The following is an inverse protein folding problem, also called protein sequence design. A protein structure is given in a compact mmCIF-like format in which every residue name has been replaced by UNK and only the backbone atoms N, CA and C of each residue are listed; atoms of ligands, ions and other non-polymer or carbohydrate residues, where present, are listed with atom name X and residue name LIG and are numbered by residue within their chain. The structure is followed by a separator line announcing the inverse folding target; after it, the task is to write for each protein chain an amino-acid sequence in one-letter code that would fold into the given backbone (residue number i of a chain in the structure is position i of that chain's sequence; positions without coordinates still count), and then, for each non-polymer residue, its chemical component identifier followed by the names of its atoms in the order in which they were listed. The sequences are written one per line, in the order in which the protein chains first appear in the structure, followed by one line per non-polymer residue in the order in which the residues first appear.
data_IF_624425731686
#
_entry.id   IF_624425731686
#
_cell.length_a   1.000
_cell.length_b   1.000
_cell.length_c   1.000
_cell.angle_alpha   90.00
_cell.angle_beta   90.00
_cell.angle_gamma   90.00
#
_symmetry.space_group_name_H-M   'P 1'
#
loop_
_entity.id
_entity.type
_entity.pdbx_description
1 polymer ?
#
# COMPACT_ATOMS: atom_id res chain seq x y z
N UNK A 1 10.23 -22.33 -21.44
CA UNK A 1 8.77 -21.65 -21.19
C UNK A 1 8.35 -20.52 -20.36
N UNK A 2 9.39 -20.57 -19.36
CA UNK A 2 9.75 -19.97 -18.21
C UNK A 2 10.05 -18.27 -18.43
N UNK A 3 11.38 -18.24 -19.50
CA UNK A 3 12.06 -17.13 -20.03
C UNK A 3 11.27 -16.21 -21.07
N UNK A 4 10.00 -17.26 -21.63
CA UNK A 4 9.54 -16.54 -23.11
C UNK A 4 8.49 -15.78 -22.62
N UNK A 5 7.85 -16.15 -21.28
CA UNK A 5 6.76 -15.50 -20.29
C UNK A 5 7.41 -14.78 -19.85
N UNK A 6 8.49 -14.11 -18.77
CA UNK A 6 9.11 -13.28 -18.74
C UNK A 6 9.68 -12.08 -19.77
N UNK A 7 10.06 -12.50 -21.22
CA UNK A 7 10.22 -11.48 -22.22
C UNK A 7 9.43 -10.94 -22.76
N UNK A 8 8.10 -11.87 -22.65
CA UNK A 8 6.78 -11.51 -23.01
C UNK A 8 6.00 -10.21 -22.44
N UNK A 9 5.95 -10.73 -21.30
CA UNK A 9 5.80 -9.50 -19.98
C UNK A 9 6.46 -7.97 -19.91
N UNK A 10 8.09 -8.60 -20.12
CA UNK A 10 8.64 -7.11 -20.31
C UNK A 10 8.44 -6.70 -21.24
N UNK A 11 8.33 -7.20 -22.43
CA UNK A 11 7.85 -6.68 -23.58
C UNK A 11 6.41 -5.68 -23.73
N UNK A 12 5.58 -6.26 -23.29
CA UNK A 12 4.20 -5.76 -22.99
C UNK A 12 4.38 -4.84 -21.99
N UNK A 13 4.79 -4.67 -20.78
CA UNK A 13 4.85 -4.04 -20.01
C UNK A 13 5.93 -2.19 -20.55
N UNK A 14 6.73 -2.71 -21.34
CA UNK A 14 7.50 -1.28 -21.43
C UNK A 14 6.68 -0.67 -23.26
N UNK A 15 6.12 -1.64 -23.50
CA UNK A 15 5.47 -0.80 -24.69
C UNK A 15 3.42 -0.47 -24.44
N UNK A 16 2.97 -1.21 -23.93
CA UNK A 16 1.43 -1.56 -23.92
C UNK A 16 1.90 -0.04 -22.55
N UNK A 17 1.84 -0.17 -20.79
CA UNK A 17 2.32 0.78 -20.21
C UNK A 17 1.90 2.29 -20.59
N UNK A 18 3.71 2.38 -21.46
CA UNK A 18 4.23 4.38 -21.89
C UNK A 18 2.83 4.30 -23.18
N UNK A 19 2.13 3.49 -23.74
CA UNK A 19 1.33 3.69 -25.07
C UNK A 19 -0.20 3.97 -24.59
N UNK A 20 -0.61 3.42 -23.18
CA UNK A 20 -1.92 3.90 -22.59
C UNK A 20 -1.72 5.51 -22.07
N UNK A 21 -0.91 5.24 -21.11
CA UNK A 21 -0.75 6.85 -20.40
C UNK A 21 -0.73 8.16 -22.21
N UNK A 22 0.58 8.28 -23.16
CA UNK A 22 0.28 8.73 -24.42
C UNK A 22 -1.19 8.77 -25.07
N UNK A 23 -2.00 7.65 -25.28
CA UNK A 23 -3.52 7.78 -25.52
C UNK A 23 -4.22 8.35 -24.67
N UNK A 24 -4.05 8.17 -23.59
CA UNK A 24 -4.72 9.07 -22.26
C UNK A 24 -4.81 10.64 -22.68
N UNK A 25 -3.51 11.21 -22.84
CA UNK A 25 -3.03 12.40 -22.22
C UNK A 25 -3.32 13.34 -23.95
N UNK A 26 -2.86 12.08 -24.68
CA UNK A 26 -3.24 12.93 -25.85
C UNK A 26 -5.09 12.87 -26.50
N UNK A 27 -6.04 11.70 -25.76
CA UNK A 27 -7.43 11.74 -25.93
C UNK A 27 -7.75 13.52 -24.98
N UNK A 28 -7.21 13.24 -23.66
CA UNK A 28 -7.17 14.74 -23.27
C UNK A 28 -6.97 16.07 -23.88
N UNK A 29 -5.58 16.06 -24.55
CA UNK A 29 -5.46 17.27 -25.55
C UNK A 29 -6.78 17.90 -26.31
N UNK A 30 -7.25 16.55 -26.97
CA UNK A 30 -8.24 16.69 -27.48
C UNK A 30 -9.35 17.55 -26.98
N UNK A 31 -9.67 16.86 -26.09
CA UNK A 31 -10.69 17.65 -24.98
C UNK A 31 -10.92 18.83 -24.97
N UNK A 32 -9.73 19.26 -23.83
CA UNK A 32 -9.34 20.19 -23.77
C UNK A 32 -9.32 21.62 -25.16
N UNK A 33 -8.31 21.02 -26.17
CA UNK A 33 -8.82 21.93 -27.79
C UNK A 33 -10.06 22.05 -27.91
N UNK A 34 -11.44 20.92 -27.57
CA UNK A 34 -12.30 21.38 -28.04
C UNK A 34 -12.95 22.26 -27.06
N UNK A 35 -12.93 22.03 -26.13
CA UNK A 35 -13.35 23.49 -24.65
C UNK A 35 -12.57 24.86 -25.20
N UNK A 36 -11.68 24.74 -25.32
CA UNK A 36 -10.95 26.09 -26.23
C UNK A 36 -11.30 26.67 -27.35
N UNK A 37 -12.16 25.96 -28.07
CA UNK A 37 -12.63 26.10 -29.35
C UNK A 37 -13.76 26.87 -29.28
N UNK A 38 -14.25 26.21 -28.49
CA UNK A 38 -15.65 26.49 -27.43
C UNK A 38 -15.65 27.90 -27.39
N UNK A 39 -14.67 27.93 -26.05
CA UNK A 39 -14.87 29.17 -25.31
C UNK A 39 -14.27 30.72 -26.07
N UNK A 40 -13.20 30.39 -27.80
CA UNK A 40 -13.17 31.54 -28.07
C UNK A 40 -14.39 32.08 -28.96
N UNK A 41 -15.64 31.13 -29.02
CA UNK A 41 -16.81 31.88 -29.75
C UNK A 41 -17.53 31.81 -28.30
N UNK A 42 -17.85 31.46 -27.55
CA UNK A 42 -18.88 31.70 -26.56
C UNK A 42 -18.50 32.74 -25.72
N UNK A 43 -17.34 33.09 -25.64
CA UNK A 43 -16.82 34.16 -24.13
C UNK A 43 -17.15 35.46 -25.17
N UNK A 44 -17.14 35.58 -26.28
CA UNK A 44 -17.13 37.25 -27.14
C UNK A 44 -18.42 37.23 -26.64
N UNK A 45 -19.42 36.33 -27.89
CA UNK A 45 -21.02 36.24 -27.29
C UNK A 45 -21.34 36.63 -26.14
N UNK A 46 -21.28 35.90 -25.20
CA UNK A 46 -22.03 36.14 -23.41
C UNK A 46 -21.45 37.78 -23.59
N UNK A 47 -20.26 38.15 -23.22
CA UNK A 47 -19.87 39.55 -23.14
C UNK A 47 -20.99 40.81 -23.85
N UNK A 48 -20.89 40.39 -25.32
CA UNK A 48 -21.93 40.80 -26.44
C UNK A 48 -23.35 40.82 -25.78
N UNK A 49 -23.44 40.10 -25.27
CA UNK A 49 -25.09 40.27 -24.79
C UNK A 49 -25.17 40.78 -23.50
N UNK A 50 -24.28 40.85 -22.45
CA UNK A 50 -23.97 41.62 -21.50
C UNK A 50 -24.00 42.98 -21.20
N UNK A 51 -23.55 43.19 -22.74
CA UNK A 51 -23.15 44.77 -23.21
C UNK A 51 -24.07 45.30 -23.31
N UNK A 52 -25.57 44.40 -23.86
CA UNK A 52 -26.11 44.60 -24.41
C UNK A 52 -27.07 45.06 -23.49
N UNK A 53 -27.21 44.34 -22.33
CA UNK A 53 -28.10 43.78 -21.04
C UNK A 53 -28.16 45.43 -20.29
N UNK A 54 -26.43 46.05 -20.46
CA UNK A 54 -26.26 46.87 -19.70
C UNK A 54 -26.48 47.91 -20.73
N UNK A 55 -27.42 48.19 -21.51
CA UNK A 55 -27.86 49.16 -22.27
C UNK A 55 -26.74 50.04 -23.51
N UNK A 56 -25.76 49.35 -23.54
CA UNK A 56 -24.80 49.85 -24.84
C UNK A 56 -25.60 49.73 -26.07
N UNK A 57 -25.25 50.68 -26.87
CA UNK A 57 -25.34 51.53 -28.21
C UNK A 57 -25.04 49.56 -29.24
N UNK A 58 -25.56 49.68 -30.11
CA UNK A 58 -25.26 48.17 -30.73
C UNK A 58 -23.88 48.57 -31.45
N UNK A 59 -23.33 49.78 -31.90
CA UNK A 59 -22.23 49.67 -32.84
C UNK A 59 -21.18 50.23 -31.75
N UNK A 60 -21.49 50.72 -30.76
CA UNK A 60 -20.29 50.25 -29.72
C UNK A 60 -20.36 49.29 -28.53
N UNK A 61 -21.46 48.07 -28.52
CA UNK A 61 -21.09 46.68 -28.28
C UNK A 61 -20.39 46.17 -29.47
N UNK A 62 -20.20 46.34 -30.68
CA UNK A 62 -19.88 45.64 -32.09
C UNK A 62 -18.41 46.13 -31.91
N UNK A 63 -18.18 47.11 -31.95
CA UNK A 63 -16.28 47.52 -31.46
C UNK A 63 -16.27 46.79 -30.44
N UNK A 64 -16.36 47.21 -29.28
CA UNK A 64 -15.72 46.87 -28.04
C UNK A 64 -15.58 44.98 -27.75
N UNK A 65 -16.70 44.80 -28.03
CA UNK A 65 -16.71 42.78 -28.61
C UNK A 65 -15.57 42.59 -29.54
N UNK A 66 -15.36 43.53 -31.12
CA UNK A 66 -14.32 42.93 -31.69
C UNK A 66 -12.83 43.21 -31.76
N UNK A 67 -13.24 44.48 -31.07
CA UNK A 67 -11.74 45.10 -30.79
C UNK A 67 -10.67 44.73 -29.90
N UNK A 68 -11.87 44.50 -28.64
CA UNK A 68 -10.97 44.16 -26.96
C UNK A 68 -11.36 42.95 -26.89
N UNK A 69 -12.58 42.38 -26.54
CA UNK A 69 -12.91 40.86 -26.01
C UNK A 69 -12.23 40.23 -26.77
N UNK A 70 -12.57 40.04 -27.91
CA UNK A 70 -12.32 39.00 -28.66
C UNK A 70 -10.52 38.86 -29.20
N UNK A 71 -10.03 39.65 -29.45
CA UNK A 71 -8.71 39.81 -28.90
C UNK A 71 -7.86 39.25 -27.54
N UNK A 72 -8.08 39.60 -26.50
CA UNK A 72 -7.77 39.63 -25.06
C UNK A 72 -8.59 38.07 -24.87
N UNK A 73 -9.61 37.72 -25.22
CA UNK A 73 -10.42 35.82 -25.44
C UNK A 73 -9.34 34.90 -26.03
N UNK A 74 -8.76 35.64 -27.21
CA UNK A 74 -7.81 34.83 -28.12
C UNK A 74 -6.45 34.29 -27.26
N UNK A 75 -5.87 35.90 -26.81
CA UNK A 75 -4.63 35.61 -26.60
C UNK A 75 -4.26 34.98 -25.07
N UNK A 76 -5.61 35.17 -24.39
CA UNK A 76 -6.00 34.39 -23.20
C UNK A 76 -5.93 32.72 -22.96
N UNK A 77 -6.97 32.43 -23.92
CA UNK A 77 -6.62 30.60 -24.78
C UNK A 77 -5.82 30.55 -25.35
N UNK A 78 -4.71 31.27 -25.77
CA UNK A 78 -3.76 30.89 -26.29
C UNK A 78 -2.40 30.36 -25.42
N UNK A 79 -2.28 31.18 -24.64
CA UNK A 79 -1.47 31.43 -23.11
C UNK A 79 -1.76 30.19 -22.51
N UNK A 80 -3.06 29.89 -22.39
CA UNK A 80 -4.09 28.65 -21.33
C UNK A 80 -3.59 27.53 -22.57
N UNK A 81 -3.45 27.49 -23.90
CA UNK A 81 -3.13 26.50 -24.59
C UNK A 81 -1.51 26.04 -24.34
N UNK A 82 -0.55 26.79 -24.24
CA UNK A 82 0.50 26.84 -24.39
C UNK A 82 1.09 26.13 -23.33
N UNK A 83 0.38 26.77 -22.12
CA UNK A 83 0.79 26.54 -20.48
C UNK A 83 0.55 24.39 -20.36
N UNK A 84 -0.83 24.45 -21.18
CA UNK A 84 -1.24 23.26 -20.65
C UNK A 84 -0.40 22.16 -21.83
N UNK A 85 -0.30 22.78 -22.88
CA UNK A 85 0.38 21.79 -23.87
C UNK A 85 1.88 21.57 -23.21
N UNK A 86 2.64 22.35 -22.68
CA UNK A 86 3.88 22.42 -22.39
C UNK A 86 4.00 21.50 -20.95
N UNK A 87 2.56 21.37 -20.35
CA UNK A 87 2.45 20.40 -19.05
C UNK A 87 2.04 19.01 -19.40
N UNK A 88 1.05 19.03 -20.44
CA UNK A 88 0.76 18.03 -21.06
C UNK A 88 2.22 17.20 -21.56
N UNK A 89 2.86 17.61 -22.00
CA UNK A 89 4.35 16.90 -22.67
C UNK A 89 5.08 16.46 -21.56
N UNK A 90 5.43 17.50 -21.13
CA UNK A 90 6.31 17.27 -19.52
C UNK A 90 5.90 15.76 -18.83
N UNK A 91 4.58 15.82 -18.48
CA UNK A 91 3.54 15.31 -17.88
C UNK A 91 4.01 13.52 -18.73
N UNK A 92 3.32 13.59 -19.50
CA UNK A 92 3.36 12.49 -20.60
C UNK A 92 4.87 11.87 -20.66
N UNK A 93 5.90 12.33 -20.78
CA UNK A 93 7.38 11.93 -20.60
C UNK A 93 7.65 11.29 -19.37
N UNK A 94 7.31 11.87 -18.24
CA UNK A 94 7.60 11.98 -16.99
C UNK A 94 6.83 10.18 -17.12
N UNK A 95 5.83 10.38 -16.85
CA UNK A 95 4.78 9.25 -16.69
C UNK A 95 4.84 8.06 -17.61
N UNK A 96 5.44 8.28 -19.30
CA UNK A 96 5.57 7.43 -19.63
C UNK A 96 7.25 6.59 -19.35
N UNK A 97 8.36 7.59 -18.89
CA UNK A 97 9.66 7.12 -18.03
C UNK A 97 9.01 6.01 -16.81
N UNK A 98 8.28 6.66 -16.05
CA UNK A 98 7.95 5.94 -15.22
C UNK A 98 7.10 4.59 -15.26
N UNK A 99 6.37 4.59 -16.28
CA UNK A 99 5.32 3.62 -16.89
C UNK A 99 6.28 2.37 -17.17
N UNK A 100 7.44 2.46 -18.26
CA UNK A 100 8.45 1.85 -18.75
C UNK A 100 9.47 1.15 -17.78
N UNK A 101 9.63 2.07 -16.99
CA UNK A 101 10.32 1.48 -15.67
C UNK A 101 9.75 0.41 -14.56
N UNK A 102 8.58 0.83 -14.40
CA UNK A 102 7.37 0.29 -13.74
C UNK A 102 7.04 -0.95 -14.25
N UNK A 103 6.57 -0.78 -15.89
CA UNK A 103 6.94 -2.47 -16.49
C UNK A 103 7.77 -3.19 -16.50
N UNK A 104 8.91 -2.81 -17.06
CA UNK A 104 10.29 -3.55 -17.28
C UNK A 104 10.34 -3.81 -15.73
N UNK A 105 10.52 -3.65 -14.66
CA UNK A 105 10.78 -4.23 -13.50
C UNK A 105 9.60 -5.66 -13.08
N UNK A 106 8.59 -4.93 -13.26
CA UNK A 106 7.10 -5.59 -12.86
C UNK A 106 7.04 -7.15 -13.73
N UNK A 107 7.62 -6.76 -15.20
CA UNK A 107 7.51 -7.98 -16.22
C UNK A 107 8.78 -8.66 -15.75
N UNK A 108 10.23 -8.23 -15.55
CA UNK A 108 11.39 -9.32 -14.63
C UNK A 108 11.66 -9.64 -13.86
N UNK A 109 10.37 -8.75 -12.94
CA UNK A 109 10.41 -9.87 -11.51
C UNK A 109 9.22 -10.52 -10.71
N UNK A 110 8.09 -10.61 -11.84
CA UNK A 110 6.80 -11.14 -11.39
C UNK A 110 6.20 -11.68 -12.72
N UNK A 111 6.65 -11.87 -14.22
CA UNK A 111 6.21 -12.59 -15.68
C UNK A 111 4.70 -11.46 -15.49
N UNK A 112 4.02 -12.53 -15.93
CA UNK A 112 2.70 -11.84 -16.71
C UNK A 112 1.81 -11.44 -15.74
N UNK A 113 1.93 -12.05 -14.26
CA UNK A 113 1.20 -10.60 -12.96
C UNK A 113 1.74 -9.86 -13.17
N UNK A 114 2.88 -9.66 -13.09
CA UNK A 114 3.57 -8.28 -12.89
C UNK A 114 3.22 -6.96 -13.68
N UNK A 115 2.84 -7.94 -14.79
CA UNK A 115 2.09 -6.75 -16.19
C UNK A 115 0.98 -6.89 -15.89
N UNK A 116 0.15 -7.57 -15.37
CA UNK A 116 -1.24 -7.26 -15.45
C UNK A 116 -1.37 -6.78 -13.68
N UNK A 117 -0.90 -6.78 -13.19
CA UNK A 117 -0.98 -5.68 -11.61
C UNK A 117 0.28 -4.33 -11.65
N UNK A 118 0.96 -4.18 -12.72
CA UNK A 118 1.30 -2.81 -13.03
C UNK A 118 0.00 -2.05 -13.75
N UNK A 119 -0.23 -3.29 -15.27
CA UNK A 119 -1.57 -2.38 -15.79
C UNK A 119 -2.72 -1.98 -14.97
N UNK A 120 -3.14 -2.59 -13.98
CA UNK A 120 -4.32 -2.33 -13.14
C UNK A 120 -4.00 -1.00 -11.95
N UNK A 121 -2.95 -1.51 -12.11
CA UNK A 121 -2.12 -0.12 -10.25
C UNK A 121 -2.02 0.93 -11.40
N UNK A 122 -2.12 1.62 -12.78
CA UNK A 122 -1.46 2.77 -13.09
C UNK A 122 -2.91 3.65 -13.16
N UNK A 123 -2.75 4.31 -12.20
CA UNK A 123 -3.51 5.38 -11.98
C UNK A 123 -3.57 6.71 -13.00
N UNK A 124 -4.54 6.85 -13.31
CA UNK A 124 -4.44 7.78 -15.17
C UNK A 124 -5.01 8.90 -14.71
N UNK A 125 -5.86 9.05 -13.37
CA UNK A 125 -6.74 10.01 -12.85
C UNK A 125 -6.94 10.95 -11.71
N UNK A 126 -5.69 11.21 -10.70
CA UNK A 126 -6.08 11.54 -9.75
C UNK A 126 -5.48 13.35 -9.70
N UNK A 127 -4.83 13.27 -10.23
CA UNK A 127 -4.15 15.20 -10.14
C UNK A 127 -4.63 16.05 -10.65
N UNK A 128 -5.58 16.21 -12.05
CA UNK A 128 -5.80 17.17 -12.75
C UNK A 128 -7.16 18.07 -12.15
N UNK A 129 -8.10 17.33 -11.83
CA UNK A 129 -9.52 17.76 -11.26
C UNK A 129 -8.82 18.80 -9.45
N UNK A 130 -7.41 18.56 -9.26
CA UNK A 130 -7.32 18.97 -8.09
C UNK A 130 -6.48 20.29 -8.69
N UNK A 131 -5.74 20.12 -9.31
CA UNK A 131 -5.08 21.27 -10.17
C UNK A 131 -6.18 21.93 -10.78
N UNK A 132 -7.00 21.76 -11.31
CA UNK A 132 -8.16 22.76 -11.83
C UNK A 132 -8.66 23.14 -10.90
N UNK A 133 -9.11 22.77 -9.63
CA UNK A 133 -9.59 23.27 -8.24
C UNK A 133 -8.65 24.51 -7.91
N UNK A 134 -7.41 23.94 -7.92
CA UNK A 134 -6.28 24.87 -7.33
C UNK A 134 -6.36 26.42 -7.94
N UNK A 135 -6.52 25.69 -9.24
CA UNK A 135 -7.00 27.36 -10.12
C UNK A 135 -8.40 27.81 -10.10
N UNK A 136 -9.11 27.56 -10.01
CA UNK A 136 -10.42 28.04 -10.17
C UNK A 136 -10.72 28.37 -8.14
N UNK A 137 -9.97 28.53 -7.20
CA UNK A 137 -9.79 28.55 -6.10
C UNK A 137 -9.04 29.44 -5.79
N UNK A 138 -7.54 29.95 -6.97
CA UNK A 138 -7.15 31.53 -6.70
C UNK A 138 -7.46 32.21 -7.16
N UNK A 139 -8.46 32.09 -8.09
CA UNK A 139 -9.47 33.25 -8.78
C UNK A 139 -10.68 33.81 -7.53
N UNK A 140 -11.06 33.04 -6.63
CA UNK A 140 -11.79 33.32 -5.29
C UNK A 140 -11.32 33.75 -4.08
N UNK A 141 -10.46 34.41 -3.88
CA UNK A 141 -10.01 35.06 -2.41
C UNK A 141 -10.14 35.18 -1.04
N UNK A 142 -11.94 34.90 -1.13
CA UNK A 142 -12.40 35.22 -0.14
C UNK A 142 -13.06 34.17 1.07
N UNK A 143 -12.79 32.68 0.33
CA UNK A 143 -13.54 31.51 0.63
C UNK A 143 -12.97 30.48 0.80
N UNK A 144 -11.79 29.85 1.63
CA UNK A 144 -11.11 28.89 2.05
C UNK A 144 -9.65 28.80 2.44
N UNK A 145 -9.53 28.30 4.01
CA UNK A 145 -8.31 28.10 3.99
C UNK A 145 -9.00 26.77 5.40
N UNK A 146 -9.10 25.62 4.36
CA UNK A 146 -8.90 24.20 5.31
C UNK A 146 -8.61 22.98 3.63
N UNK A 147 -7.40 23.40 3.79
CA UNK A 147 -6.84 22.20 2.89
C UNK A 147 -5.70 22.68 2.26
N UNK A 148 -4.34 22.93 3.50
CA UNK A 148 -3.03 23.41 3.12
C UNK A 148 -2.63 21.85 3.46
N UNK A 149 -2.02 21.31 2.93
CA UNK A 149 -0.86 20.36 2.98
C UNK A 149 -0.19 20.70 1.80
N UNK A 150 0.73 21.37 1.87
CA UNK A 150 1.77 21.68 0.85
C UNK A 150 3.15 21.64 1.51
N UNK A 151 3.48 20.67 1.00
CA UNK A 151 4.99 19.58 1.00
C UNK A 151 5.81 20.81 1.19
N UNK A 152 6.68 20.98 2.03
CA UNK A 152 8.02 22.17 2.59
C UNK A 152 9.13 21.55 1.46
N UNK A 153 8.75 22.70 0.55
CA UNK A 153 10.07 23.20 -0.29
C UNK A 153 9.26 24.31 -1.15
N UNK A 154 9.44 25.77 -0.99
CA UNK A 154 9.49 26.89 -1.96
C UNK A 154 10.81 27.77 -1.41
N UNK A 155 11.98 27.63 -1.89
CA UNK A 155 13.19 28.56 -1.67
C UNK A 155 12.55 29.98 -2.52
N UNK A 156 11.66 30.68 -1.50
CA UNK A 156 11.72 32.14 -1.70
C UNK A 156 13.19 32.89 -1.70
N UNK A 157 13.49 32.97 -2.75
CA UNK A 157 14.55 33.88 -2.97
C UNK A 157 14.49 35.19 -3.51
N UNK A 158 14.66 35.78 -1.98
CA UNK A 158 13.66 37.38 -1.93
C UNK A 158 14.05 37.36 -0.48
N UNK A 159 15.01 38.28 0.19
CA UNK A 159 15.18 39.18 1.12
C UNK A 159 15.13 38.51 2.82
N UNK A 160 15.75 38.92 3.91
CA UNK A 160 16.00 38.60 4.77
C UNK A 160 14.80 39.42 5.48
N UNK A 161 13.85 38.78 6.54
CA UNK A 161 13.51 39.16 7.59
C UNK A 161 12.67 38.06 8.06
N UNK A 162 13.17 38.13 9.48
CA UNK A 162 12.97 36.80 10.66
C UNK A 162 11.77 36.59 10.81
N UNK A 163 11.17 35.83 9.61
CA UNK A 163 9.53 35.36 9.69
C UNK A 163 10.51 34.20 10.95
N UNK A 164 10.00 33.93 11.93
CA UNK A 164 9.88 33.17 13.02
C UNK A 164 8.56 32.02 12.42
N UNK A 165 9.03 30.85 10.92
CA UNK A 165 8.53 29.68 11.47
C UNK A 165 7.76 29.15 12.47
N UNK A 166 6.42 29.31 12.36
CA UNK A 166 5.90 28.66 13.56
C UNK A 166 5.22 27.46 12.78
N UNK A 167 6.03 26.49 12.86
CA UNK A 167 6.12 24.93 12.83
C UNK A 167 4.89 24.53 12.89
N UNK A 168 3.47 24.96 12.73
CA UNK A 168 2.47 23.96 13.23
C UNK A 168 2.50 22.53 13.08
N UNK A 169 3.24 21.93 14.11
CA UNK A 169 3.13 20.54 14.00
C UNK A 169 1.78 19.71 13.91
N UNK A 170 3.11 19.08 12.59
CA UNK A 170 1.96 18.12 11.46
C UNK A 170 1.65 17.37 12.25
N UNK A 171 0.51 16.76 12.04
CA UNK A 171 -0.38 15.91 13.06
C UNK A 171 -0.11 14.75 12.51
N UNK A 172 1.34 13.95 13.89
CA UNK A 172 1.62 12.39 13.52
C UNK A 172 0.12 11.81 13.80
N UNK A 173 0.53 10.81 13.11
CA UNK A 173 -0.98 9.66 12.65
C UNK A 173 -0.64 8.93 13.95
N UNK A 174 -1.59 8.34 14.85
CA UNK A 174 -1.64 7.53 15.82
C UNK A 174 -1.54 5.77 15.23
N UNK A 175 -0.43 5.30 14.86
CA UNK A 175 -0.64 3.70 13.92
C UNK A 175 0.01 2.94 15.39
N UNK A 176 -0.22 3.44 16.45
CA UNK A 176 0.11 2.36 17.30
C UNK A 176 -0.74 1.65 18.13
N UNK A 177 -0.27 0.51 17.84
CA UNK A 177 -1.67 -0.45 17.71
C UNK A 177 -1.46 -1.26 19.67
N UNK A 178 -2.31 -0.59 21.02
CA UNK A 178 -2.51 -1.09 22.32
C UNK A 178 -2.95 -2.63 22.41
N UNK A 179 -3.71 -3.35 21.30
CA UNK A 179 -4.51 -3.96 21.45
C UNK A 179 -3.37 -5.58 21.77
N UNK A 180 -3.92 -6.16 23.00
CA UNK A 180 -2.59 -7.24 22.94
C UNK A 180 -3.06 -8.46 21.69
N UNK A 181 -1.87 -8.47 21.36
CA UNK A 181 -2.19 -9.61 20.29
C UNK A 181 -1.92 -10.93 20.89
N UNK A 182 -2.81 -11.75 20.60
CA UNK A 182 -3.28 -12.82 20.74
C UNK A 182 -2.20 -14.11 20.18
N UNK A 183 -1.70 -14.48 21.20
CA UNK A 183 -0.21 -15.48 21.31
C UNK A 183 -0.51 -16.65 19.92
N UNK A 184 0.16 -16.75 19.17
CA UNK A 184 -0.08 -17.35 17.92
C UNK A 184 0.73 -18.94 17.71
N UNK A 185 0.00 -19.70 17.02
CA UNK A 185 1.04 -20.95 17.13
C UNK A 185 1.91 -21.08 16.15
N UNK A 186 3.06 -20.45 16.13
CA UNK A 186 4.34 -19.99 14.83
C UNK A 186 4.45 -21.23 14.80
N UNK A 187 4.93 -21.65 13.01
CA UNK A 187 5.65 -23.16 12.66
C UNK A 187 6.79 -23.64 13.35
N UNK A 188 7.28 -24.57 13.85
CA UNK A 188 8.47 -24.79 14.36
C UNK A 188 9.16 -25.36 12.95
N UNK A 189 10.45 -25.51 13.58
CA UNK A 189 11.26 -25.60 12.67
C UNK A 189 11.23 -27.05 12.28
N UNK A 190 10.26 -28.22 12.85
CA UNK A 190 10.69 -29.50 12.06
C UNK A 190 8.97 -29.24 10.88
N UNK A 191 8.02 -28.76 11.37
CA UNK A 191 6.85 -28.11 10.30
C UNK A 191 7.24 -27.63 9.22
N UNK A 192 8.41 -26.17 9.03
CA UNK A 192 9.24 -25.78 8.02
C UNK A 192 10.14 -26.80 7.20
N UNK A 193 10.74 -27.70 7.91
CA UNK A 193 11.29 -28.89 7.05
C UNK A 193 10.80 -29.59 6.24
N UNK A 194 9.24 -29.89 6.94
CA UNK A 194 8.46 -30.62 6.49
C UNK A 194 7.66 -29.84 4.74
N UNK A 195 7.35 -28.80 4.80
CA UNK A 195 6.81 -28.17 3.83
C UNK A 195 7.76 -27.81 2.87
N UNK A 196 8.98 -27.93 3.41
CA UNK A 196 10.30 -27.52 2.32
C UNK A 196 10.25 -28.75 1.55
N UNK A 197 10.37 -30.18 2.38
CA UNK A 197 10.83 -31.21 1.83
C UNK A 197 9.15 -31.53 0.86
N UNK A 198 8.07 -31.44 1.43
CA UNK A 198 6.63 -30.98 0.78
C UNK A 198 7.23 -30.74 -1.24
N UNK A 199 7.40 -29.44 -1.35
CA UNK A 199 7.76 -28.53 -1.86
C UNK A 199 8.77 -29.21 -2.65
N UNK A 200 9.70 -29.56 -2.42
CA UNK A 200 10.86 -29.99 -3.45
C UNK A 200 10.62 -31.31 -4.13
N UNK A 201 9.59 -32.09 -3.26
CA UNK A 201 9.44 -33.58 -3.97
C UNK A 201 8.32 -33.01 -4.99
N UNK A 202 6.90 -32.52 -4.98
CA UNK A 202 6.22 -31.89 -5.32
C UNK A 202 6.74 -30.83 -6.94
N UNK A 203 8.40 -30.42 -6.54
CA UNK A 203 8.44 -29.69 -7.76
C UNK A 203 9.05 -30.36 -9.07
N UNK A 204 9.49 -31.69 -8.72
CA UNK A 204 10.00 -32.83 -9.58
C UNK A 204 8.63 -33.52 -9.61
N UNK A 205 7.49 -33.75 -10.03
CA UNK A 205 6.65 -34.75 -9.72
C UNK A 205 6.42 -35.93 -10.43
N UNK A 206 6.30 -37.14 -10.30
CA UNK A 206 6.74 -37.88 -11.03
C UNK A 206 5.25 -38.42 -11.94
N UNK A 207 4.33 -37.75 -11.54
CA UNK A 207 3.17 -37.64 -12.19
C UNK A 207 3.20 -36.03 -12.54
N UNK A 208 2.50 -35.80 -13.80
CA UNK A 208 2.01 -34.47 -14.24
C UNK A 208 1.25 -33.42 -13.27
N UNK A 209 1.23 -32.30 -12.88
CA UNK A 209 0.06 -32.00 -11.90
C UNK A 209 -0.53 -31.43 -12.24
N UNK A 210 -1.81 -30.95 -12.33
CA UNK A 210 -2.55 -29.95 -12.83
C UNK A 210 -2.26 -28.56 -12.77
N UNK A 211 -3.20 -28.06 -13.66
CA UNK A 211 -3.23 -26.51 -13.62
C UNK A 211 -3.23 -25.93 -11.96
N UNK A 212 -4.21 -26.59 -11.51
CA UNK A 212 -4.87 -25.95 -10.28
C UNK A 212 -3.75 -26.28 -9.23
N UNK A 213 -3.25 -27.46 -9.22
CA UNK A 213 -2.22 -27.86 -8.64
C UNK A 213 -0.71 -27.03 -8.31
N UNK A 214 -0.45 -26.82 -9.75
CA UNK A 214 0.28 -25.96 -10.03
C UNK A 214 0.71 -24.61 -9.53
N UNK A 215 -0.63 -24.30 -9.31
CA UNK A 215 -1.17 -22.74 -8.79
C UNK A 215 -0.84 -22.61 -7.46
N UNK A 216 -1.45 -23.90 -6.66
CA UNK A 216 -1.45 -24.31 -5.50
C UNK A 216 0.41 -24.34 -5.21
N UNK A 217 1.00 -24.93 -5.50
CA UNK A 217 2.15 -25.44 -4.75
C UNK A 217 2.95 -24.00 -5.26
N UNK A 218 3.10 -22.93 -6.34
CA UNK A 218 3.61 -21.71 -6.51
C UNK A 218 2.92 -20.96 -5.15
N UNK A 219 1.19 -21.00 -5.05
CA UNK A 219 1.36 -20.53 -3.34
C UNK A 219 1.93 -20.53 -2.49
N UNK A 220 2.07 -22.14 -2.08
CA UNK A 220 2.68 -22.20 -1.24
C UNK A 220 3.82 -22.07 -1.27
N UNK A 221 4.74 -21.89 -2.27
CA UNK A 221 6.31 -22.02 -2.22
C UNK A 221 6.38 -20.12 -2.06
N UNK A 222 5.68 -19.54 -2.59
CA UNK A 222 5.85 -17.98 -2.53
C UNK A 222 5.62 -18.14 -1.11
N UNK A 223 4.35 -18.14 -0.36
CA UNK A 223 4.15 -18.28 1.25
C UNK A 223 5.63 -18.88 2.18
N UNK A 224 5.94 -19.68 2.07
CA UNK A 224 7.12 -20.14 2.72
C UNK A 224 7.56 -20.03 2.57
N UNK A 225 8.73 -18.96 1.11
CA UNK A 225 9.57 -17.73 1.35
C UNK A 225 9.18 -17.00 2.18
N UNK A 226 8.35 -15.91 2.00
CA UNK A 226 7.61 -14.94 3.14
C UNK A 226 7.83 -14.94 4.19
N UNK A 227 7.19 -16.59 5.11
CA UNK A 227 7.16 -16.61 5.95
C UNK A 227 9.02 -16.89 6.45
N UNK A 228 9.57 -17.26 6.12
CA UNK A 228 10.90 -17.11 6.25
C UNK A 228 11.70 -16.34 6.91
N UNK A 229 11.48 -15.50 5.34
CA UNK A 229 12.26 -14.40 5.47
C UNK A 229 11.70 -13.17 6.72
N UNK A 230 10.44 -13.45 6.85
CA UNK A 230 9.75 -12.31 7.88
C UNK A 230 10.21 -13.04 9.21
N UNK A 231 10.45 -14.31 9.54
CA UNK A 231 10.44 -15.37 10.60
C UNK A 231 12.02 -14.63 10.82
N UNK A 232 12.98 -14.93 10.25
CA UNK A 232 14.01 -14.93 10.38
C UNK A 232 14.62 -13.30 10.78
N UNK A 233 13.69 -12.59 9.96
CA UNK A 233 14.15 -10.97 10.50
C UNK A 233 13.57 -11.05 12.02
N UNK A 234 12.79 -11.08 12.64
CA UNK A 234 12.44 -11.15 13.57
C UNK A 234 12.98 -11.89 14.67
N UNK A 235 13.39 -12.75 14.31
CA UNK A 235 14.48 -13.77 15.09
C UNK A 235 16.01 -12.68 15.17
N UNK A 236 16.08 -12.29 14.40
CA UNK A 236 17.33 -11.24 14.33
C UNK A 236 17.73 -10.58 15.41
N UNK A 237 16.18 -9.59 14.89
CA UNK A 237 16.00 -8.63 15.85
C UNK A 237 15.76 -8.90 17.69
N UNK A 238 15.13 -10.33 17.87
CA UNK A 238 15.25 -11.08 18.94
C UNK A 238 16.36 -11.46 19.71
N UNK A 239 17.16 -11.68 19.00
CA UNK A 239 18.46 -11.97 19.32
C UNK A 239 19.38 -10.73 19.46
N UNK A 240 19.80 -9.50 18.85
CA UNK A 240 20.02 -8.38 19.28
C UNK A 240 19.27 -7.37 20.56
N UNK A 241 17.86 -8.13 20.85
CA UNK A 241 17.60 -7.38 21.64
C UNK A 241 18.05 -8.66 22.94
N UNK A 242 18.18 -9.56 22.62
CA UNK A 242 18.58 -10.67 24.15
C UNK A 242 19.85 -10.18 24.07
N UNK A 243 20.72 -9.86 23.60
CA UNK A 243 22.43 -9.67 23.59
C UNK A 243 22.60 -7.96 23.64
N UNK A 244 21.22 -7.51 23.77
CA UNK A 244 21.28 -5.99 23.75
C UNK A 244 22.50 -4.59 23.27
N UNK A 245 22.42 -5.65 22.20
CA UNK A 245 23.22 -4.87 20.82
C UNK A 245 22.18 -4.91 19.80
N UNK A 246 21.48 -3.75 19.70
CA UNK A 246 21.09 -2.62 19.04
C UNK A 246 21.32 -2.65 18.08
N UNK A 247 22.97 -2.51 17.75
CA UNK A 247 23.23 -1.77 16.72
C UNK A 247 23.60 -2.94 15.29
N UNK A 248 23.12 -4.39 15.11
CA UNK A 248 22.77 -5.41 14.87
C UNK A 248 21.36 -5.25 14.06
N UNK A 249 20.48 -4.47 14.68
CA UNK A 249 19.02 -4.48 13.86
C UNK A 249 19.05 -3.37 12.88
N UNK A 250 18.93 -3.37 11.74
CA UNK A 250 18.98 -2.75 10.55
C UNK A 250 17.40 -2.37 10.47
N UNK A 251 17.21 -0.44 9.97
CA UNK A 251 16.65 0.20 9.94
C UNK A 251 16.38 -0.45 8.05
N UNK A 252 14.85 -0.83 7.78
CA UNK A 252 14.58 -1.25 6.49
C UNK A 252 13.82 0.22 5.76
N UNK A 253 13.28 1.26 6.66
CA UNK A 253 12.86 2.24 6.06
C UNK A 253 13.97 3.73 5.80
N UNK A 254 14.53 3.28 6.86
CA UNK A 254 15.41 4.99 6.61
C UNK A 254 16.97 4.10 6.74
N UNK A 255 17.76 4.46 5.78
CA UNK A 255 19.06 3.74 5.17
C UNK A 255 19.69 4.34 6.43
N UNK A 256 21.02 3.53 6.74
CA UNK A 256 22.01 4.07 7.99
C UNK A 256 21.64 4.87 9.32
N UNK A 257 20.19 4.79 9.79
CA UNK A 257 19.80 4.47 10.73
C UNK A 257 20.18 3.70 11.81
N UNK A 258 20.51 4.55 13.46
CA UNK A 258 20.30 3.85 14.37
C UNK A 258 19.21 3.20 14.85
N UNK A 259 18.93 2.21 15.77
CA UNK A 259 17.61 1.92 15.76
C UNK A 259 17.83 1.40 17.57
N UNK A 260 16.77 2.46 18.02
CA UNK A 260 16.86 2.25 18.92
C UNK A 260 15.39 1.88 20.11
N UNK A 261 14.23 2.19 19.33
CA UNK A 261 13.24 1.11 19.60
C UNK A 261 12.75 0.61 18.57
N UNK A 262 12.76 -0.38 18.31
CA UNK A 262 12.61 -1.18 17.43
C UNK A 262 11.05 -1.58 16.88
N UNK A 263 10.78 -1.09 15.84
CA UNK A 263 8.95 -1.43 15.95
C UNK A 263 9.06 -2.02 14.50
N UNK A 264 7.85 -2.60 14.38
CA UNK A 264 7.65 -4.26 12.93
C UNK A 264 5.90 -2.65 12.67
N UNK A 265 6.48 -2.09 11.70
CA UNK A 265 5.61 -1.37 10.85
C UNK A 265 4.74 -2.15 9.62
N UNK A 266 3.55 -2.40 9.36
CA UNK A 266 3.11 -3.42 8.69
C UNK A 266 1.60 -2.47 8.07
N UNK A 267 1.33 -2.73 7.08
CA UNK A 267 0.30 -2.54 6.24
C UNK A 267 -0.79 -3.44 6.06
N UNK A 268 -2.23 -3.33 6.63
CA UNK A 268 -3.18 -3.97 6.83
C UNK A 268 -4.29 -3.16 5.67
N UNK A 269 -5.02 -4.20 5.42
CA UNK A 269 -6.24 -4.31 4.85
C UNK A 269 -7.83 -4.72 5.32
N UNK A 270 -8.75 -4.04 4.97
CA UNK A 270 -9.85 -4.45 5.78
C UNK A 270 -10.61 -4.90 4.76
N UNK A 271 -11.03 -7.06 4.89
CA UNK A 271 -11.97 -7.64 4.27
C UNK A 271 -13.32 -7.35 4.04
N UNK A 272 -13.65 -6.52 3.51
CA UNK A 272 -15.40 -6.32 3.01
C UNK A 272 -16.65 -7.48 3.61
N UNK A 273 -15.96 -8.75 3.66
CA UNK A 273 -17.07 -9.95 3.97
C UNK A 273 -17.05 -10.18 5.43
N UNK A 274 -15.49 -9.97 6.33
CA UNK A 274 -15.91 -10.16 7.51
C UNK A 274 -15.58 -9.25 8.71
N UNK A 275 -15.34 -8.04 7.79
CA UNK A 275 -15.24 -6.78 8.80
C UNK A 275 -13.52 -6.83 9.32
N UNK A 276 -13.12 -7.65 9.02
CA UNK A 276 -11.68 -8.00 9.62
C UNK A 276 -10.42 -7.51 9.05
N UNK A 277 -9.16 -6.97 9.92
CA UNK A 277 -8.31 -6.30 9.46
C UNK A 277 -7.53 -7.25 9.10
N UNK A 278 -6.81 -7.48 8.35
CA UNK A 278 -5.36 -8.75 7.46
C UNK A 278 -4.45 -8.22 7.14
N UNK A 279 -3.05 -8.44 6.92
CA UNK A 279 -1.56 -8.07 6.44
C UNK A 279 -2.05 -7.99 5.37
N UNK A 280 -1.30 -6.85 4.56
CA UNK A 280 -0.93 -6.77 3.44
C UNK A 280 0.87 -7.96 3.16
N UNK A 281 0.34 -8.83 2.29
CA UNK A 281 1.50 -10.03 2.63
C UNK A 281 3.04 -9.04 2.10
N UNK A 282 3.81 -8.77 2.65
CA UNK A 282 5.22 -8.50 2.03
C UNK A 282 5.31 -7.15 2.92
N UNK A 283 4.45 -6.22 3.53
CA UNK A 283 4.33 -5.12 3.66
C UNK A 283 4.77 -4.89 5.19
N UNK A 284 5.55 -5.88 5.97
CA UNK A 284 6.12 -5.66 6.74
C UNK A 284 7.79 -4.97 7.17
N UNK A 285 7.86 -4.13 7.76
CA UNK A 285 9.45 -3.47 7.91
C UNK A 285 9.70 -3.19 9.45
N UNK A 286 10.91 -3.79 9.40
CA UNK A 286 12.00 -3.29 11.01
C UNK A 286 12.45 -1.76 10.97
N UNK A 287 11.98 -0.91 11.61
CA UNK A 287 12.35 0.28 11.51
C UNK A 287 12.36 1.00 12.77
N UNK A 288 13.06 1.67 13.55
CA UNK A 288 13.10 3.00 14.71
C UNK A 288 11.72 3.54 14.81
N UNK A 289 11.02 3.83 16.15
CA UNK A 289 9.95 4.83 15.90
C UNK A 289 10.06 5.81 16.19
N UNK A 290 11.35 6.69 16.62
CA UNK A 290 11.42 7.97 16.58
C UNK A 290 11.73 8.30 15.29
N UNK A 291 12.70 7.46 14.74
CA UNK A 291 13.46 8.30 13.59
C UNK A 291 11.98 8.19 12.55
N UNK A 292 11.47 6.68 12.39
CA UNK A 292 10.05 7.23 11.78
C UNK A 292 9.17 8.42 12.09
N UNK A 293 8.63 9.09 13.39
CA UNK A 293 7.95 9.46 14.14
C UNK A 293 8.17 11.00 13.16
N UNK A 294 10.02 11.24 13.44
CA UNK A 294 10.53 12.25 12.96
C UNK A 294 10.71 12.81 11.49
N UNK A 295 10.74 11.46 10.63
CA UNK A 295 10.54 11.22 9.46
C UNK A 295 9.20 12.22 9.22
N UNK A 296 8.00 11.73 9.52
CA UNK A 296 6.72 11.68 9.69
C UNK A 296 6.06 12.92 9.72
N UNK A 297 6.82 13.44 10.69
CA UNK A 297 6.73 15.02 10.98
C UNK A 297 7.13 15.92 9.71
N UNK A 298 8.14 15.46 9.03
CA UNK A 298 8.67 16.53 8.04
C UNK A 298 7.51 16.59 6.14
N UNK A 299 7.42 14.78 6.13
CA UNK A 299 6.97 14.15 5.22
C UNK A 299 5.97 12.88 5.64
N UNK A 300 4.65 13.39 5.60
CA UNK A 300 3.90 11.95 5.59
C UNK A 300 3.31 10.79 5.12
N UNK A 301 4.39 10.64 3.96
CA UNK A 301 4.76 9.04 3.23
C UNK A 301 5.52 8.39 3.68
N UNK A 302 5.61 7.23 3.63
CA UNK A 302 6.29 6.19 3.36
C UNK A 302 7.61 6.20 2.51
N UNK A 303 9.37 6.43 3.52
CA UNK A 303 10.33 6.14 2.38
C UNK A 303 10.30 5.44 1.09
N UNK A 304 9.67 4.10 1.42
CA UNK A 304 10.22 3.38 0.07
C UNK A 304 9.10 3.50 -0.99
N UNK A 305 7.32 3.17 -0.30
CA UNK A 305 6.86 3.28 -1.89
C UNK A 305 6.26 4.10 -1.55
N UNK A 306 6.55 5.32 -1.18
CA UNK A 306 5.74 6.51 -1.54
C UNK A 306 4.54 6.90 -1.17
N UNK A 307 3.60 5.68 -0.64
CA UNK A 307 2.56 5.82 0.30
C UNK A 307 2.10 6.55 1.12
N UNK A 308 0.96 7.14 1.66
CA UNK A 308 0.63 8.26 2.53
C UNK A 308 -0.01 7.33 3.85
N UNK A 309 1.11 7.45 5.42
CA UNK A 309 0.69 6.85 6.18
C UNK A 309 -1.00 6.99 6.49
N UNK A 310 -1.42 8.24 6.73
CA UNK A 310 -2.42 8.46 7.38
C UNK A 310 -3.91 7.56 6.50
N UNK A 311 -3.39 8.05 4.73
CA UNK A 311 -4.91 7.51 4.20
C UNK A 311 -3.89 6.60 3.01
N UNK A 312 -3.66 5.18 3.67
CA UNK A 312 -2.48 4.49 2.51
C UNK A 312 -3.49 4.17 1.13
N UNK A 313 -2.65 3.98 -0.14
CA UNK A 313 -3.39 3.01 -1.43
C UNK A 313 -4.49 2.25 -0.88
N UNK A 314 -5.43 1.50 -1.57
CA UNK A 314 -6.27 0.56 -1.66
C UNK A 314 -5.07 -0.84 -2.08
N UNK A 315 -5.63 -1.37 -1.44
CA UNK A 315 -5.12 -3.09 -1.63
C UNK A 315 -6.07 -4.09 -2.13
N UNK A 316 -5.90 -4.33 -3.79
CA UNK A 316 -7.01 -5.00 -3.86
C UNK A 316 -8.43 -4.28 -3.89
N UNK A 317 -8.40 -3.09 -4.23
CA UNK A 317 -9.64 -2.20 -4.20
C UNK A 317 -9.96 -2.22 -2.55
N UNK A 318 -9.38 -2.92 -1.67
CA UNK A 318 -9.90 -3.12 -0.23
C UNK A 318 -9.41 -1.56 0.58
N UNK A 319 -10.25 -0.96 1.50
CA UNK A 319 -9.67 -0.23 2.26
C UNK A 319 -8.23 -0.42 3.31
N UNK A 320 -7.06 -0.01 3.14
CA UNK A 320 -6.04 0.10 4.13
C UNK A 320 -5.53 0.71 4.55
N UNK A 321 -4.50 0.64 5.86
CA UNK A 321 -4.01 1.37 7.08
C UNK A 321 -2.59 0.89 7.54
N UNK A 322 -1.83 1.89 7.76
CA UNK A 322 -0.39 1.27 8.12
C UNK A 322 -0.70 1.31 10.20
N UNK A 323 0.05 0.67 10.33
CA UNK A 323 0.24 0.33 12.46
C UNK A 323 1.54 -0.43 12.44
N UNK A 324 1.61 0.06 13.57
CA UNK A 324 3.06 -0.82 14.23
C UNK A 324 2.66 -1.19 15.38
N UNK A 325 3.69 -2.23 15.54
CA UNK A 325 4.29 -2.79 16.82
C UNK A 325 5.24 -2.46 17.48
N UNK A 326 5.59 -2.43 18.57
CA UNK A 326 6.77 -2.34 19.70
C UNK A 326 7.18 -3.63 19.49
N UNK A 327 8.42 -3.94 19.18
CA UNK A 327 9.33 -5.17 19.29
C UNK A 327 9.89 -5.13 20.38
N UNK A 328 9.73 -6.08 21.47
CA UNK A 328 10.31 -6.84 22.50
C UNK A 328 10.73 -7.76 22.57
N UNK A 329 11.84 -8.48 23.65
CA UNK A 329 12.15 -9.67 23.92
C UNK A 329 11.02 -10.79 24.03
N UNK A 330 9.99 -10.46 24.02
CA UNK A 330 8.75 -11.32 24.58
C UNK A 330 7.61 -10.96 23.59
N UNK A 331 7.97 -10.20 22.78
CA UNK A 331 6.91 -10.01 21.51
C UNK A 331 7.24 -9.43 20.27
N UNK A 332 8.54 -10.74 19.76
CA UNK A 332 9.21 -10.45 18.25
C UNK A 332 8.12 -11.45 17.02
N UNK A 333 6.78 -11.11 17.11
CA UNK A 333 6.60 -11.68 16.28
C UNK A 333 5.41 -10.51 15.35
N UNK A 334 4.73 -11.45 14.19
CA UNK A 334 3.93 -10.65 13.36
C UNK A 334 2.74 -11.43 13.31
N UNK A 335 1.24 -10.60 13.31
CA UNK A 335 0.16 -11.14 12.98
C UNK A 335 0.49 -11.67 11.02
N UNK A 336 1.15 -11.54 10.13
CA UNK A 336 1.82 -11.97 8.65
C UNK A 336 2.42 -13.41 8.97
N UNK A 337 3.00 -13.27 9.93
CA UNK A 337 3.38 -14.88 10.14
C UNK A 337 1.87 -15.87 10.41
N UNK A 338 1.39 -15.45 11.54
CA UNK A 338 0.35 -16.36 11.61
C UNK A 338 -0.87 -16.91 10.55
N UNK A 339 -1.07 -15.53 9.95
CA UNK A 339 -1.58 -15.28 8.26
C UNK A 339 -0.74 -16.38 7.45
N UNK A 340 0.04 -16.11 7.45
CA UNK A 340 0.77 -17.35 6.48
C UNK A 340 0.84 -18.39 6.95
N UNK A 341 1.19 -18.81 8.65
CA UNK A 341 1.50 -19.99 9.17
C UNK A 341 -0.05 -20.99 8.68
N UNK A 342 -1.27 -20.84 9.04
CA UNK A 342 -2.53 -20.81 8.77
C UNK A 342 -3.09 -20.71 7.24
N UNK A 343 -2.57 -19.94 6.01
CA UNK A 343 -2.54 -20.25 5.07
C UNK A 343 -1.79 -21.55 4.27
N UNK A 344 -0.64 -21.01 4.86
CA UNK A 344 0.15 -22.49 4.05
C UNK A 344 -0.43 -24.26 4.95
N UNK A 345 -1.05 -23.99 6.18
CA UNK A 345 -1.32 -25.40 6.99
C UNK A 345 -2.70 -25.76 5.57
N UNK A 346 -3.81 -24.90 5.33
CA UNK A 346 -4.55 -25.68 4.27
C UNK A 346 -3.81 -26.01 3.14
N UNK A 347 -2.89 -25.37 2.67
CA UNK A 347 -2.41 -25.54 1.51
C UNK A 347 -1.12 -26.86 1.27
N UNK A 348 -0.93 -27.51 2.70
CA UNK A 348 -0.67 -28.63 2.59
C UNK A 348 -1.08 -29.68 2.89
N UNK A 349 -2.76 -29.46 3.36
CA UNK A 349 -3.43 -30.25 3.44
C UNK A 349 -4.08 -30.63 1.71
N UNK A 350 -3.95 -29.86 1.21
CA UNK A 350 -4.31 -29.59 -0.07
C UNK A 350 -3.76 -31.03 -1.21
N UNK A 351 -1.98 -30.75 -0.73
CA UNK A 351 -1.08 -30.85 -1.51
C UNK A 351 -0.75 -32.08 -1.29
N UNK A 352 -0.50 -32.49 0.19
CA UNK A 352 -0.03 -33.72 0.46
C UNK A 352 -0.36 -34.98 0.09
N UNK A 353 -1.60 -35.31 -0.30
CA UNK A 353 -2.21 -36.34 -0.99
C UNK A 353 -1.98 -36.43 -2.48
N UNK A 354 -1.32 -35.45 -3.17
CA UNK A 354 -0.55 -35.87 -4.56
C UNK A 354 0.90 -36.58 -4.51
N UNK A 355 1.26 -36.47 -3.11
CA UNK A 355 2.60 -37.60 -2.97
C UNK A 355 2.40 -38.99 -2.72
N UNK A 356 2.95 -39.93 -3.21
CA UNK A 356 3.04 -41.02 -3.27
C UNK A 356 3.33 -41.54 -2.04
N UNK A 357 2.63 -42.77 -1.38
CA UNK A 357 2.14 -43.37 -0.23
C UNK A 357 4.40 -43.64 0.16
N UNK A 358 5.26 -44.10 -0.64
CA UNK A 358 6.31 -44.46 -0.15
C UNK A 358 6.90 -43.06 -0.14
N UNK A 359 6.79 -42.11 -0.77
CA UNK A 359 7.70 -40.65 -0.26
C UNK A 359 6.85 -39.81 0.88
N UNK A 360 5.41 -40.67 1.26
CA UNK A 360 4.74 -39.52 2.62
C UNK A 360 5.73 -40.19 3.70
N UNK A 361 5.87 -41.70 3.69
CA UNK A 361 6.65 -42.78 4.38
C UNK A 361 8.18 -41.57 4.82
N UNK A 362 9.00 -41.62 3.76
CA UNK A 362 9.50 -40.58 3.67
C UNK A 362 9.94 -39.13 4.32
N UNK A 363 8.80 -38.83 4.12
CA UNK A 363 8.69 -37.47 4.56
C UNK A 363 7.97 -37.12 6.15
N UNK A 364 7.92 -38.60 6.91
CA UNK A 364 7.40 -38.69 8.42
C UNK A 364 5.98 -38.08 7.90
N UNK A 365 5.17 -38.60 7.31
CA UNK A 365 3.83 -37.98 7.22
C UNK A 365 2.87 -39.81 7.24
N UNK A 366 3.54 -40.54 7.52
CA UNK A 366 3.10 -42.01 7.04
C UNK A 366 1.91 -42.59 8.82
N UNK A 367 1.07 -42.77 8.31
CA UNK A 367 0.12 -44.11 9.10
C UNK A 367 -0.26 -43.49 10.51
N UNK A 368 -0.51 -41.87 11.22
CA UNK A 368 -1.28 -41.83 12.17
C UNK A 368 -1.89 -40.46 11.82
N UNK A 369 -2.99 -40.14 12.01
CA UNK A 369 -4.06 -38.84 11.79
C UNK A 369 -4.13 -37.75 12.62
N UNK A 370 -2.62 -38.01 13.34
CA UNK A 370 -2.79 -36.89 14.49
C UNK A 370 -1.87 -35.85 13.52
N UNK A 371 -2.62 -35.18 13.09
CA UNK A 371 -2.72 -33.67 12.36
C UNK A 371 -1.46 -33.06 12.91
N UNK A 372 -1.12 -33.23 11.33
CA UNK A 372 0.41 -31.87 11.24
C UNK A 372 0.11 -30.19 12.05
N UNK A 373 -1.57 -30.01 11.60
CA UNK A 373 -1.95 -28.93 12.94
C UNK A 373 -2.81 -29.09 13.85
N UNK A 374 -2.62 -30.25 14.84
CA UNK A 374 -4.20 -30.54 16.01
C UNK A 374 -4.00 -28.77 16.59
N UNK A 375 -4.72 -28.29 16.72
CA UNK A 375 -5.37 -27.33 17.65
C UNK A 375 -4.98 -27.99 18.58
N UNK A 376 -4.54 -27.29 20.13
CA UNK A 376 -4.15 -28.08 21.05
C UNK A 376 -5.88 -27.73 21.80
N UNK A 377 -6.35 -28.43 21.44
CA UNK A 377 -8.16 -29.01 22.42
C UNK A 377 -7.80 -28.82 24.08
N UNK A 378 -7.77 -27.73 25.21
CA UNK A 378 -7.40 -27.89 26.25
C UNK A 378 -8.25 -28.99 26.43
N UNK A 379 -7.66 -29.70 26.65
CA UNK A 379 -8.40 -30.80 28.25
C UNK A 379 -7.82 -30.42 29.33
N UNK A 380 -9.11 -29.21 30.06
CA UNK A 380 -9.21 -29.29 31.60
C UNK A 380 -10.40 -29.39 31.86
N UNK A 381 -11.21 -31.27 31.10
CA UNK A 381 -11.87 -32.05 32.23
C UNK A 381 -11.00 -32.83 33.04
N UNK A 382 -11.07 -31.82 34.04
CA UNK A 382 -10.30 -32.57 35.41
C UNK A 382 -12.13 -33.39 36.25
N UNK A 383 -12.47 -34.34 36.13
CA UNK A 383 -13.21 -34.77 36.59
C UNK A 383 -12.93 -34.62 38.07
N UNK A 384 -13.84 -33.95 38.75
CA UNK A 384 -14.26 -34.30 40.62
C UNK A 384 -14.71 -35.87 40.78
N UNK A 385 -14.62 -36.06 41.57
CA UNK A 385 -15.36 -37.14 41.89
C UNK A 385 -15.62 -36.81 43.09
N UNK A 386 -17.06 -37.44 43.61
CA UNK A 386 -17.93 -36.81 44.63
C UNK A 386 -18.08 -37.86 45.79
N UNK A 387 -18.32 -37.17 46.98
CA UNK A 387 -18.23 -38.13 48.08
C UNK A 387 -18.42 -37.10 49.45
N UNK A 388 -19.43 -36.31 49.21
CA UNK A 388 -20.56 -36.21 51.17
C UNK A 388 -19.78 -35.46 51.81
N UNK A 389 -20.82 -35.26 53.34
CA UNK A 389 -20.92 -33.50 53.42
C UNK A 389 -20.74 -32.77 55.06
N UNK A 390 -20.37 -32.13 54.73
CA UNK A 390 -20.88 -31.29 56.40
C UNK A 390 -19.50 -31.18 57.28
N UNK A 391 -19.75 -30.11 58.10
CA UNK A 391 -20.51 -29.36 58.37
C UNK A 391 -20.31 -27.93 58.60
N UNK A 392 -21.27 -26.48 58.82
CA UNK A 392 -21.45 -25.10 58.69
C UNK A 392 -20.59 -25.03 59.46
N UNK A 393 -20.34 -23.51 59.78
CA UNK A 393 -20.04 -21.96 60.64
C UNK A 393 -19.79 -20.64 60.48
N UNK A 394 -20.73 -20.39 59.84
CA UNK A 394 -20.91 -18.73 59.95
C UNK A 394 -20.30 -18.22 58.98
N UNK A 395 -21.13 -16.49 58.64
CA UNK A 395 -20.41 -14.88 58.01
C UNK A 395 -20.02 -14.15 58.87
N UNK A 396 -19.31 -13.85 58.96
CA UNK A 396 -18.55 -12.61 59.17
C UNK A 396 -18.60 -11.58 58.44
N UNK A 397 -19.10 -10.27 59.38
CA UNK A 397 -19.77 -8.91 58.52
C UNK A 397 -18.26 -7.98 57.62
N UNK A 398 -19.44 -6.90 57.12
CA UNK A 398 -18.99 -5.99 56.83
C UNK A 398 -18.45 -4.68 57.83
N UNK A 399 -17.44 -4.07 57.45
CA UNK A 399 -17.26 -2.96 58.50
C UNK A 399 -16.98 -1.92 57.40
N UNK A 400 -17.09 -0.36 57.49
CA UNK A 400 -16.79 1.05 56.94
C UNK A 400 -15.44 1.52 57.62
N UNK A 401 -14.62 1.68 56.44
CA UNK A 401 -14.58 2.85 57.49
C UNK A 401 -13.99 4.05 55.56
#
# INVERSE_FOLDING_TARGET
MYILKHLLAILLGITILPLRIFAYNTLFAIFASLIGVGAVVHLPLAFAYMFKNKGMSPTMNFLLTMLVVVPMTVATISIVFAMTATYLIYDTVLRMLESFWLGFRSGLLYEMEGFGNAYRTQTLNSDLFVQLRAFIDWVNEEESIDEVDFDGFQRIRGELQDVVVVHEDLEVPNLEQKTPKKLSKLLDKTQLQQIEKLINVLAQPQKPLSHQEKQQLESLKKLYMQYNDLSKKLEEVRVALEQNDKTQIKDEIIVYNEVETPILLVKQYKNDQDDKWYNVPANSYVTDKESLLQWLKLKPRHPLNKDLLKKPDFYNGMTTRYIWYVLTLEDCTSQELDEAAAQMSVLVEVLQPLVSDTQKIELGLGSSSQSFFSSGKSHSDLQIPPSDPGPALKPFKIGEV
#
